data_IF_647694916598
#
_entry.id   IF_647694916598
#
_cell.length_a   1.000
_cell.length_b   1.000
_cell.length_c   1.000
_cell.angle_alpha   90.00
_cell.angle_beta   90.00
_cell.angle_gamma   90.00
#
_symmetry.space_group_name_H-M   'P 1'
#
loop_
_entity.id
_entity.type
_entity.pdbx_description
1 polymer ?
#
# COMPACT_ATOMS: atom_id res chain seq x y z
N UNK A 1 -2.69 -20.43 18.50
CA UNK A 1 -2.33 -19.87 17.49
C UNK A 1 -0.69 -19.07 18.33
N UNK A 2 -0.85 -18.80 19.39
CA UNK A 2 0.42 -18.62 19.87
C UNK A 2 1.56 -19.58 19.68
N UNK A 3 0.97 -20.80 20.34
CA UNK A 3 2.08 -22.24 20.05
C UNK A 3 2.67 -22.20 18.77
N UNK A 4 1.46 -22.19 17.63
CA UNK A 4 1.91 -22.22 16.25
C UNK A 4 2.64 -20.92 15.29
N UNK A 5 2.74 -19.83 16.32
CA UNK A 5 3.43 -18.71 15.87
C UNK A 5 4.71 -18.98 16.16
N UNK A 6 4.92 -20.16 17.15
CA UNK A 6 6.31 -20.35 17.41
C UNK A 6 6.61 -21.76 16.44
N UNK A 7 5.76 -22.05 16.15
CA UNK A 7 6.28 -23.56 15.45
C UNK A 7 6.24 -23.26 13.98
N UNK A 8 5.71 -22.51 13.32
CA UNK A 8 5.36 -22.01 11.78
C UNK A 8 6.02 -20.93 11.60
N UNK A 9 7.70 -20.91 10.40
CA UNK A 9 7.84 -19.95 9.76
C UNK A 9 7.39 -19.12 9.53
N UNK A 10 6.26 -19.32 8.35
CA UNK A 10 5.64 -18.87 7.45
C UNK A 10 4.61 -17.97 8.62
N UNK A 11 4.15 -18.09 9.06
CA UNK A 11 2.91 -17.24 10.22
C UNK A 11 3.85 -15.97 11.04
N UNK A 12 5.44 -16.94 11.46
CA UNK A 12 6.10 -15.16 12.15
C UNK A 12 6.65 -14.76 10.82
N UNK A 13 6.75 -14.67 9.36
CA UNK A 13 7.12 -13.77 8.97
C UNK A 13 5.54 -13.41 8.27
N UNK A 14 4.62 -13.88 8.11
CA UNK A 14 3.40 -13.21 7.68
C UNK A 14 3.33 -12.17 9.28
N UNK A 15 3.38 -12.49 10.34
CA UNK A 15 3.28 -11.49 11.60
C UNK A 15 4.17 -10.42 11.44
N UNK A 16 5.25 -10.53 11.89
CA UNK A 16 6.24 -9.15 11.29
C UNK A 16 6.07 -8.29 10.12
N UNK A 17 5.85 -9.19 8.34
CA UNK A 17 5.68 -8.32 7.93
C UNK A 17 4.27 -7.52 7.90
N UNK A 18 3.58 -8.26 8.11
CA UNK A 18 1.98 -7.60 8.60
C UNK A 18 2.09 -6.27 9.61
N UNK A 19 2.77 -6.32 10.92
CA UNK A 19 2.59 -5.56 11.41
C UNK A 19 3.71 -4.22 10.99
N UNK A 20 4.79 -4.30 9.94
CA UNK A 20 6.02 -3.87 9.06
C UNK A 20 4.70 -2.87 8.79
N UNK A 21 4.14 -3.74 7.62
CA UNK A 21 2.81 -2.56 6.57
C UNK A 21 1.95 -2.26 7.35
N UNK A 22 1.24 -2.62 8.64
CA UNK A 22 0.27 -2.08 9.39
C UNK A 22 0.67 -0.63 9.79
N UNK A 23 2.26 -0.67 10.35
CA UNK A 23 2.66 0.55 10.25
C UNK A 23 2.60 1.73 9.17
N UNK A 24 3.92 1.27 8.46
CA UNK A 24 4.15 2.19 6.95
C UNK A 24 2.78 2.51 6.39
N UNK A 25 2.18 1.45 5.84
CA UNK A 25 0.74 2.19 5.21
C UNK A 25 -0.22 2.97 5.36
N UNK A 26 -0.39 3.09 6.79
CA UNK A 26 -1.32 3.90 7.30
C UNK A 26 -0.91 5.57 7.18
N UNK A 27 0.74 5.14 8.03
CA UNK A 27 1.31 6.74 7.81
C UNK A 27 1.40 7.31 6.68
N UNK A 28 1.86 6.50 5.89
CA UNK A 28 2.37 6.89 4.14
C UNK A 28 1.08 7.89 3.96
N UNK A 29 -0.52 6.76 4.63
CA UNK A 29 -1.56 7.18 4.29
C UNK A 29 -2.19 8.47 4.36
N UNK A 30 -1.66 8.81 5.65
CA UNK A 30 -1.95 9.94 6.40
C UNK A 30 -1.51 11.47 5.51
N UNK A 31 -0.33 11.23 4.40
CA UNK A 31 -0.26 12.33 3.78
C UNK A 31 -0.79 12.22 2.48
N UNK A 32 -1.33 10.89 1.92
CA UNK A 32 -1.95 10.89 0.33
C UNK A 32 -3.30 11.13 0.17
N UNK A 33 -4.18 10.75 1.84
CA UNK A 33 -5.61 11.57 2.20
C UNK A 33 -5.70 13.17 2.34
N UNK A 34 -4.70 13.61 2.41
CA UNK A 34 -4.33 15.22 3.11
C UNK A 34 -4.37 15.88 2.08
N UNK A 35 -3.57 15.32 1.16
CA UNK A 35 -3.25 15.66 -0.18
C UNK A 35 -4.56 15.27 -1.78
N UNK A 36 -5.47 14.52 -1.30
CA UNK A 36 -6.46 14.08 -2.04
C UNK A 36 -6.25 13.31 -3.43
N UNK A 37 -5.20 12.37 -2.80
CA UNK A 37 -4.44 11.85 -3.64
C UNK A 37 -4.90 9.99 -3.32
N UNK A 38 -6.07 9.53 -2.78
CA UNK A 38 -6.02 8.78 -2.57
C UNK A 38 -6.57 7.25 -3.50
N UNK A 39 -6.83 7.82 -4.86
CA UNK A 39 -6.65 6.77 -5.91
C UNK A 39 -5.16 6.47 -6.15
N UNK A 40 -4.23 7.18 -5.84
CA UNK A 40 -2.73 6.57 -6.01
C UNK A 40 -2.74 5.05 -5.63
N UNK A 41 -3.22 5.02 -4.83
CA UNK A 41 -2.63 3.80 -4.32
C UNK A 41 -3.25 2.52 -4.79
N UNK A 42 -4.75 2.88 -5.78
CA UNK A 42 -5.28 2.08 -6.39
C UNK A 42 -4.77 1.56 -7.94
N UNK A 43 -3.87 2.87 -8.25
CA UNK A 43 -3.35 3.08 -10.02
C UNK A 43 -2.38 2.15 -9.85
N UNK A 44 -1.24 2.59 -8.42
CA UNK A 44 0.07 1.64 -8.56
C UNK A 44 -0.76 0.30 -8.19
N UNK A 45 -1.14 -0.40 -7.68
CA UNK A 45 -1.42 -1.48 -7.36
C UNK A 45 -1.60 -2.37 -8.28
N UNK A 46 -2.88 -2.29 -9.23
CA UNK A 46 -2.86 -2.38 -10.93
C UNK A 46 -1.32 -2.41 -11.36
N UNK A 47 -0.72 -1.32 -11.34
CA UNK A 47 0.62 -1.43 -12.24
C UNK A 47 1.44 -2.24 -11.46
N UNK A 48 1.39 -2.43 -10.53
CA UNK A 48 2.02 -3.59 -9.80
C UNK A 48 1.74 -4.89 -10.13
N UNK A 49 0.58 -5.30 -10.16
CA UNK A 49 -0.36 -6.38 -10.77
C UNK A 49 0.39 -6.98 -12.55
N UNK A 50 0.18 -5.50 -12.92
CA UNK A 50 0.88 -5.58 -14.20
C UNK A 50 2.20 -6.62 -14.87
N UNK A 51 3.16 -6.02 -13.53
CA UNK A 51 4.61 -6.04 -13.47
C UNK A 51 4.65 -7.51 -12.81
N UNK A 52 4.02 -7.79 -11.97
CA UNK A 52 3.83 -9.18 -11.02
C UNK A 52 3.22 -10.30 -12.56
N UNK A 53 2.14 -10.27 -13.15
CA UNK A 53 2.22 -10.86 -14.44
C UNK A 53 2.82 -10.98 -15.57
N UNK A 54 3.51 -10.10 -15.68
CA UNK A 54 4.35 -9.80 -16.98
C UNK A 54 5.70 -10.73 -16.28
N UNK A 55 5.89 -10.99 -15.26
CA UNK A 55 6.99 -11.23 -14.42
C UNK A 55 6.77 -13.22 -14.63
N UNK A 56 5.15 -13.37 -14.58
CA UNK A 56 4.91 -14.99 -14.33
C UNK A 56 4.94 -15.45 -15.68
N UNK A 57 4.71 -14.43 -16.83
CA UNK A 57 4.49 -14.30 -18.25
C UNK A 57 6.43 -14.92 -18.99
N UNK A 58 7.06 -14.05 -18.15
CA UNK A 58 8.36 -14.07 -18.60
C UNK A 58 8.47 -15.74 -18.28
N UNK A 59 8.49 -15.84 -17.25
CA UNK A 59 9.46 -16.77 -15.97
C UNK A 59 8.32 -18.60 -16.91
N UNK A 60 7.74 -18.31 -17.17
CA UNK A 60 7.11 -19.45 -17.79
C UNK A 60 7.77 -19.86 -19.45
N UNK A 61 7.63 -18.39 -20.53
CA UNK A 61 8.76 -18.45 -21.90
C UNK A 61 9.81 -18.92 -21.46
N UNK A 62 10.31 -18.14 -20.49
CA UNK A 62 11.84 -18.17 -20.45
C UNK A 62 12.39 -18.95 -19.16
N UNK A 63 12.77 -20.16 -19.22
CA UNK A 63 13.45 -21.14 -17.88
C UNK A 63 14.35 -20.15 -17.48
N UNK A 64 15.31 -18.94 -18.12
CA UNK A 64 16.22 -18.84 -17.55
C UNK A 64 16.07 -17.67 -16.14
N UNK A 65 15.04 -17.07 -16.31
CA UNK A 65 14.32 -16.22 -15.32
C UNK A 65 13.30 -16.69 -14.54
N UNK A 66 13.47 -18.44 -14.30
CA UNK A 66 12.40 -19.38 -13.61
C UNK A 66 12.45 -18.55 -11.98
N UNK A 67 13.81 -18.19 -11.65
CA UNK A 67 14.15 -17.89 -10.11
C UNK A 67 14.05 -16.68 -9.72
N UNK A 68 13.44 -15.53 -10.39
CA UNK A 68 13.21 -14.35 -10.15
C UNK A 68 12.24 -14.19 -9.67
N UNK A 69 12.05 -13.45 -8.15
CA UNK A 69 10.71 -13.29 -7.62
C UNK A 69 9.89 -12.16 -8.16
N UNK A 70 8.62 -12.09 -8.65
CA UNK A 70 7.69 -11.35 -9.10
C UNK A 70 7.44 -10.40 -8.68
N UNK A 71 7.82 -10.10 -7.12
CA UNK A 71 7.71 -8.67 -6.41
C UNK A 71 8.55 -7.78 -7.47
N UNK A 72 9.84 -8.37 -7.35
CA UNK A 72 11.06 -7.19 -7.74
C UNK A 72 10.59 -6.61 -9.40
N UNK A 73 9.90 -7.44 -9.87
CA UNK A 73 9.24 -6.75 -11.45
C UNK A 73 8.24 -5.95 -11.25
N UNK A 74 7.12 -6.62 -10.10
CA UNK A 74 6.17 -5.68 -9.91
C UNK A 74 6.25 -4.22 -8.58
N UNK A 75 7.32 -4.54 -8.57
CA UNK A 75 8.07 -3.24 -7.51
C UNK A 75 8.32 -2.09 -9.06
N UNK A 76 9.51 -2.74 -9.71
CA UNK A 76 9.97 -1.47 -10.82
C UNK A 76 8.47 -1.13 -11.77
N UNK A 77 7.62 -1.47 -11.84
CA UNK A 77 6.23 -1.35 -12.69
C UNK A 77 5.55 -0.55 -11.89
N UNK A 78 5.86 -0.59 -10.55
CA UNK A 78 4.93 0.51 -9.74
C UNK A 78 5.71 1.94 -9.62
N UNK A 79 7.42 1.61 -9.78
CA UNK A 79 8.10 2.70 -9.18
C UNK A 79 7.93 3.66 -11.07
N UNK A 80 7.87 2.84 -12.36
CA UNK A 80 7.91 3.28 -13.99
C UNK A 80 6.47 3.79 -13.99
N UNK A 81 5.55 3.49 -13.02
CA UNK A 81 3.84 3.54 -13.13
C UNK A 81 3.89 4.93 -12.28
N UNK A 82 4.45 5.46 -11.13
CA UNK A 82 4.90 6.18 -10.67
C UNK A 82 5.29 7.67 -11.01
N UNK A 83 6.58 7.25 -11.97
CA UNK A 83 7.21 8.32 -12.77
C UNK A 83 5.82 9.08 -13.89
N UNK A 84 5.30 7.86 -14.43
CA UNK A 84 4.15 8.21 -15.48
C UNK A 84 3.07 9.19 -14.86
N UNK A 85 2.71 8.95 -13.61
CA UNK A 85 1.81 9.69 -13.19
C UNK A 85 2.07 10.97 -12.79
N UNK A 86 3.45 11.28 -12.46
CA UNK A 86 4.23 12.89 -12.31
C UNK A 86 3.75 13.19 -13.66
N UNK A 87 4.70 12.47 -14.84
CA UNK A 87 4.90 13.11 -16.16
C UNK A 87 3.30 13.52 -16.47
N UNK A 88 2.33 12.78 -16.41
CA UNK A 88 0.98 12.78 -16.92
C UNK A 88 0.29 14.15 -16.37
N UNK A 89 0.76 14.94 -14.58
CA UNK A 89 0.09 15.70 -13.97
C UNK A 89 0.73 17.19 -14.57
N UNK A 90 2.10 16.59 -14.82
CA UNK A 90 3.22 18.14 -15.81
C UNK A 90 2.29 18.88 -17.23
N UNK A 91 1.79 17.26 -17.61
CA UNK A 91 1.15 17.37 -19.19
C UNK A 91 -0.46 17.78 -19.12
N UNK A 92 -0.88 17.23 -18.23
CA UNK A 92 -2.38 18.02 -17.94
C UNK A 92 -2.30 18.95 -16.87
N UNK A 93 -1.37 20.16 -16.63
CA UNK A 93 -1.71 21.14 -15.95
C UNK A 93 -2.91 21.59 -14.79
N UNK A 94 -4.11 21.83 -15.68
CA UNK A 94 -4.77 22.10 -15.17
C UNK A 94 -6.32 21.21 -15.27
N UNK A 95 -6.10 19.51 -15.17
CA UNK A 95 -6.69 18.80 -14.60
C UNK A 95 -5.64 17.68 -14.10
N UNK A 96 -5.24 17.77 -13.25
CA UNK A 96 -3.94 16.77 -12.59
C UNK A 96 -4.96 15.69 -11.71
N UNK A 97 -5.70 15.59 -11.61
CA UNK A 97 -6.62 14.94 -11.58
C UNK A 97 -6.76 13.26 -12.22
N UNK A 98 -7.05 14.06 -13.93
CA UNK A 98 -6.54 12.63 -14.74
C UNK A 98 -5.79 12.08 -14.71
N UNK A 99 -4.42 11.94 -14.03
CA UNK A 99 -3.02 11.22 -14.24
C UNK A 99 -3.28 10.04 -13.70
N UNK A 100 -4.22 10.04 -12.83
CA UNK A 100 -4.29 8.59 -11.79
C UNK A 100 -4.96 8.12 -12.33
N UNK A 101 -6.43 8.27 -13.01
CA UNK A 101 -7.63 7.25 -13.76
C UNK A 101 -6.83 6.77 -14.80
N UNK A 102 -6.04 7.55 -15.68
CA UNK A 102 -5.52 6.77 -16.78
C UNK A 102 -4.61 6.03 -16.54
N UNK A 103 -3.75 6.06 -15.28
CA UNK A 103 -2.45 4.91 -15.16
C UNK A 103 -3.20 3.66 -14.50
N UNK A 104 -4.02 3.83 -13.81
CA UNK A 104 -4.99 2.84 -12.99
C UNK A 104 -5.67 2.46 -14.14
N UNK A 105 -6.43 2.41 -15.36
CA UNK A 105 -6.76 1.85 -16.64
C UNK A 105 -6.02 1.35 -17.14
N UNK A 106 -4.85 1.86 -17.40
CA UNK A 106 -3.50 1.07 -18.24
C UNK A 106 -3.03 0.35 -17.54
N UNK A 107 -2.72 0.02 -16.24
CA UNK A 107 -2.53 -0.74 -15.33
C UNK A 107 -2.95 -2.09 -15.24
N UNK A 108 -5.00 -2.00 -15.00
CA UNK A 108 -5.91 -2.94 -15.41
C UNK A 108 -5.81 -3.32 -16.51
N UNK A 109 -5.60 -2.79 -17.65
CA UNK A 109 -5.52 -3.28 -19.30
C UNK A 109 -4.48 -3.80 -19.55
N UNK A 110 -3.24 -3.33 -18.78
CA UNK A 110 -1.91 -4.44 -18.88
C UNK A 110 -2.24 -5.61 -18.64
N UNK A 111 -2.51 -5.22 -17.11
CA UNK A 111 -2.69 -6.37 -16.44
C UNK A 111 -3.53 -7.64 -16.73
N UNK A 112 -4.55 -7.40 -17.18
CA UNK A 112 -5.22 -8.46 -18.14
C UNK A 112 -4.72 -8.80 -19.06
N UNK A 113 -4.52 -8.29 -19.93
CA UNK A 113 -3.02 -8.48 -21.23
C UNK A 113 -2.37 -9.49 -20.82
N UNK A 114 -1.39 -9.19 -19.91
CA UNK A 114 -0.33 -10.12 -19.52
C UNK A 114 -1.10 -11.38 -18.38
N UNK A 115 -1.83 -11.58 -17.73
CA UNK A 115 -2.61 -13.00 -16.86
C UNK A 115 -3.06 -13.51 -18.40
N UNK A 116 -3.72 -13.23 -19.06
CA UNK A 116 -4.59 -13.85 -20.54
C UNK A 116 -3.44 -14.71 -20.96
N UNK A 117 -2.07 -13.76 -21.54
CA UNK A 117 -0.82 -14.48 -22.26
C UNK A 117 -0.21 -15.41 -21.18
N UNK A 118 -0.74 -15.74 -19.89
CA UNK A 118 0.18 -16.10 -19.04
C UNK A 118 -0.67 -17.81 -18.79
N UNK A 119 -1.73 -17.83 -19.44
CA UNK A 119 -3.15 -18.90 -19.49
C UNK A 119 -3.96 -18.67 -18.25
N UNK A 120 -4.29 -17.42 -18.12
CA UNK A 120 -5.29 -17.21 -17.05
C UNK A 120 -4.84 -16.92 -15.25
N UNK A 121 -5.55 -16.95 -15.33
CA UNK A 121 -5.16 -17.37 -13.17
C UNK A 121 -4.75 -18.81 -12.68
N UNK A 122 -3.94 -18.28 -12.09
CA UNK A 122 -2.85 -19.19 -11.50
C UNK A 122 -3.09 -19.33 -9.96
N UNK A 123 -2.91 -20.39 -8.91
CA UNK A 123 -2.78 -19.68 -7.76
C UNK A 123 -2.00 -19.08 -7.18
N UNK A 124 -0.47 -18.91 -7.44
CA UNK A 124 0.48 -17.89 -7.39
C UNK A 124 -0.65 -16.18 -7.19
N UNK A 125 -1.24 -16.04 -8.55
CA UNK A 125 -2.18 -14.91 -8.96
C UNK A 125 -3.31 -14.38 -7.98
N UNK A 126 -3.65 -15.59 -7.29
CA UNK A 126 -4.78 -15.96 -6.20
C UNK A 126 -4.23 -15.46 -5.02
N UNK A 127 -2.91 -15.92 -4.59
CA UNK A 127 -2.24 -15.20 -3.57
C UNK A 127 -1.70 -13.38 -3.68
N UNK A 128 -1.48 -13.46 -3.96
CA UNK A 128 -1.45 -11.40 -4.91
C UNK A 128 -2.27 -10.55 -5.30
N UNK A 129 -3.79 -11.12 -5.53
CA UNK A 129 -4.82 -10.78 -5.60
C UNK A 129 -5.23 -10.65 -3.68
N UNK A 130 -5.94 -11.24 -2.87
CA UNK A 130 -6.30 -11.56 -1.96
C UNK A 130 -5.66 -11.66 -0.61
N UNK A 131 -3.96 -11.47 -0.96
CA UNK A 131 -3.33 -11.69 0.39
C UNK A 131 -3.13 -13.47 0.70
N UNK A 132 -2.06 -13.85 1.18
CA UNK A 132 -1.63 -15.12 1.86
C UNK A 132 -0.75 -15.55 2.68
N UNK A 133 -1.19 -15.91 4.25
CA UNK A 133 -0.45 -15.95 4.93
C UNK A 133 0.57 -16.68 4.30
N UNK A 134 0.38 -18.07 3.95
CA UNK A 134 1.36 -19.00 3.64
C UNK A 134 2.30 -18.86 2.65
N UNK A 135 2.13 -17.67 2.00
CA UNK A 135 3.18 -17.07 0.77
C UNK A 135 4.01 -16.37 1.07
N UNK A 136 4.07 -15.88 2.21
CA UNK A 136 5.03 -15.03 2.92
C UNK A 136 6.51 -15.97 3.26
N UNK A 137 7.35 -15.44 2.50
CA UNK A 137 8.91 -15.90 2.82
C UNK A 137 9.97 -15.24 3.76
N UNK A 138 11.01 -15.46 4.28
CA UNK A 138 11.79 -14.67 4.59
C UNK A 138 12.92 -13.73 3.89
N UNK A 139 12.57 -13.76 2.96
CA UNK A 139 13.07 -13.00 1.65
C UNK A 139 11.91 -11.95 1.71
N UNK A 140 10.52 -11.98 1.52
CA UNK A 140 9.54 -11.35 1.97
C UNK A 140 9.79 -9.94 3.14
N UNK A 141 10.40 -10.95 4.17
CA UNK A 141 10.79 -10.03 5.48
C UNK A 141 11.30 -9.45 5.49
N UNK A 142 13.19 -9.67 4.81
CA UNK A 142 13.57 -9.01 4.99
C UNK A 142 13.79 -7.60 3.84
N UNK A 143 12.97 -7.82 2.82
CA UNK A 143 12.89 -6.67 1.54
C UNK A 143 11.94 -5.91 2.24
N UNK A 144 10.60 -6.27 2.65
CA UNK A 144 10.19 -5.28 3.56
C UNK A 144 10.47 -4.39 4.76
N UNK A 145 11.30 -5.20 5.57
CA UNK A 145 12.16 -4.59 6.38
C UNK A 145 13.30 -3.35 5.96
N UNK A 146 13.63 -3.46 4.83
CA UNK A 146 14.52 -2.75 4.40
C UNK A 146 13.59 -1.63 3.71
N UNK A 147 12.42 -1.78 3.12
CA UNK A 147 11.63 -0.58 3.13
C UNK A 147 11.32 0.05 4.10
N UNK A 148 10.81 -0.25 5.19
CA UNK A 148 10.19 0.03 6.27
C UNK A 148 11.14 0.80 6.61
N UNK A 149 12.64 0.43 7.05
CA UNK A 149 13.50 1.68 7.91
C UNK A 149 13.83 3.03 6.69
N UNK A 150 13.73 2.72 5.05
CA UNK A 150 14.07 3.59 4.16
C UNK A 150 12.96 4.57 4.31
N UNK A 151 11.56 3.98 4.77
CA UNK A 151 10.07 5.21 4.91
C UNK A 151 10.17 5.61 5.90
N UNK A 152 10.85 4.90 7.26
CA UNK A 152 10.59 6.01 8.37
C UNK A 152 11.99 6.86 8.61
N UNK A 153 12.99 6.64 7.57
CA UNK A 153 13.97 7.42 7.89
C UNK A 153 13.96 8.56 6.86
N UNK A 154 13.19 8.38 5.64
CA UNK A 154 12.53 9.30 4.51
C UNK A 154 11.33 10.19 5.29
N UNK A 155 10.60 9.47 5.60
CA UNK A 155 9.56 10.33 6.36
C UNK A 155 10.38 11.38 7.59
N UNK A 156 11.29 10.74 8.80
CA UNK A 156 11.73 11.21 9.67
C UNK A 156 12.39 12.35 9.13
N UNK A 157 13.12 12.42 8.12
CA UNK A 157 14.26 13.36 7.34
C UNK A 157 13.11 14.60 6.93
N UNK A 158 12.13 14.27 6.25
CA UNK A 158 11.73 15.39 5.21
C UNK A 158 10.00 15.59 5.99
N UNK A 159 10.09 15.07 7.13
CA UNK A 159 8.56 15.50 7.74
C UNK A 159 8.24 16.79 7.88
N UNK A 160 8.77 18.12 7.86
CA UNK A 160 8.29 19.43 7.89
C UNK A 160 7.83 19.80 6.71
N UNK A 161 8.76 19.40 5.71
CA UNK A 161 8.61 19.86 4.16
C UNK A 161 7.14 18.99 3.72
N UNK A 162 7.06 17.97 4.18
CA UNK A 162 5.74 16.99 4.09
C UNK A 162 4.35 17.70 4.33
N UNK A 163 4.76 17.63 5.52
CA UNK A 163 3.78 18.56 6.46
C UNK A 163 3.21 19.88 5.86
N UNK A 164 4.49 20.99 5.41
CA UNK A 164 3.78 21.95 4.67
C UNK A 164 2.77 21.49 3.00
N UNK A 165 4.01 20.86 2.64
CA UNK A 165 3.76 20.60 1.08
C UNK A 165 2.19 19.74 1.06
N UNK A 166 1.18 19.37 2.48
CA UNK A 166 0.39 18.79 2.48
C UNK A 166 -0.59 19.38 2.50
N UNK A 167 -0.56 20.48 3.26
CA UNK A 167 -1.32 21.23 3.25
C UNK A 167 -1.33 22.76 2.41
N UNK A 168 -0.26 23.06 2.12
CA UNK A 168 -0.37 24.31 0.59
C UNK A 168 1.13 24.28 -0.09
N UNK A 169 0.88 24.02 -1.46
CA UNK A 169 2.20 23.32 -2.13
C UNK A 169 2.26 24.69 -2.45
N UNK A 170 1.70 26.10 -2.92
CA UNK A 170 2.14 27.36 -3.25
C UNK A 170 3.30 27.87 -2.38
N UNK A 171 2.86 28.09 -0.64
CA UNK A 171 3.44 28.17 0.19
C UNK A 171 5.08 27.47 0.44
N UNK A 172 4.36 25.91 0.07
CA UNK A 172 5.90 25.22 0.24
C UNK A 172 6.97 25.78 -0.98
N UNK A 173 6.94 26.22 -2.04
CA UNK A 173 7.50 26.59 -2.85
C UNK A 173 7.81 28.08 -2.68
N UNK A 174 7.31 28.67 -2.55
CA UNK A 174 7.50 29.91 -2.16
C UNK A 174 8.72 29.97 -0.91
N UNK A 175 8.49 29.51 -0.02
CA UNK A 175 9.42 28.99 1.06
C UNK A 175 10.97 28.50 0.84
N UNK A 176 11.06 28.00 -0.34
CA UNK A 176 12.03 27.32 -0.77
C UNK A 176 12.05 25.95 -0.80
N UNK A 177 11.65 25.02 -0.78
CA UNK A 177 11.08 23.77 -0.58
C UNK A 177 11.46 23.63 -2.41
N UNK A 178 12.16 22.17 -2.73
CA UNK A 178 12.23 21.42 -3.65
C UNK A 178 10.68 20.92 -4.02
N UNK A 179 9.72 20.83 -3.83
CA UNK A 179 7.90 20.49 -4.31
C UNK A 179 8.35 19.03 -4.98
N UNK A 180 9.18 19.75 -6.55
CA UNK A 180 8.94 18.51 -7.25
C UNK A 180 9.66 16.87 -7.12
N UNK A 181 10.94 17.50 -6.52
CA UNK A 181 11.93 16.14 -5.66
C UNK A 181 11.14 15.62 -4.88
N UNK A 182 10.15 16.92 -4.10
CA UNK A 182 10.18 15.69 -2.67
C UNK A 182 8.97 14.79 -3.11
N UNK A 183 7.86 15.27 -3.99
CA UNK A 183 6.97 15.18 -4.55
C UNK A 183 7.18 13.33 -5.51
N UNK A 184 8.44 13.39 -6.37
CA UNK A 184 8.62 12.32 -6.70
C UNK A 184 9.27 11.20 -5.50
N UNK A 185 9.80 11.79 -4.63
CA UNK A 185 10.54 10.76 -3.98
C UNK A 185 9.04 10.12 -2.96
N UNK A 186 8.42 10.81 -2.41
CA UNK A 186 6.81 10.65 -1.89
C UNK A 186 6.18 9.44 -2.50
N UNK A 187 5.84 9.15 -4.05
CA UNK A 187 5.24 8.73 -4.93
C UNK A 187 6.01 7.50 -4.99
N UNK A 188 7.44 7.46 -4.81
CA UNK A 188 8.09 5.99 -4.87
C UNK A 188 7.89 5.72 -4.17
N UNK A 189 8.38 6.28 -2.69
CA UNK A 189 7.85 5.64 -1.43
C UNK A 189 7.01 4.82 -0.95
N UNK A 190 5.80 5.21 -1.91
CA UNK A 190 4.32 4.92 -1.99
C UNK A 190 4.43 3.70 -2.68
N UNK A 191 4.75 3.54 -3.81
CA UNK A 191 4.63 2.14 -5.13
C UNK A 191 5.28 1.11 -4.05
N UNK A 192 6.73 1.55 -3.87
CA UNK A 192 7.69 0.57 -2.63
C UNK A 192 6.57 -0.39 -1.91
N UNK A 193 6.05 0.69 -0.81
CA UNK A 193 5.02 -0.08 0.11
C UNK A 193 4.04 -0.53 -0.62
N UNK A 194 3.05 -0.50 -1.50
CA UNK A 194 2.01 -1.01 -2.08
C UNK A 194 2.83 -2.35 -2.92
N UNK A 195 3.56 -2.42 -3.77
CA UNK A 195 4.33 -3.24 -4.04
C UNK A 195 4.73 -4.50 -2.90
N UNK A 196 5.44 -3.74 -2.14
CA UNK A 196 5.80 -4.92 -0.36
C UNK A 196 4.17 -5.54 0.15
N UNK A 197 3.75 -4.31 -0.28
CA UNK A 197 2.29 -5.08 0.89
C UNK A 197 0.93 -6.53 0.06
N UNK A 198 1.73 -6.03 -0.89
CA UNK A 198 0.91 -7.12 -1.86
C UNK A 198 0.57 -8.72 -1.64
N UNK A 199 1.94 -9.33 -0.88
CA UNK A 199 1.81 -10.54 -0.72
C UNK A 199 0.72 -10.79 0.82
N UNK A 200 0.64 -9.78 1.39
CA UNK A 200 -0.31 -10.00 2.87
C UNK A 200 -1.54 -10.01 2.61
N UNK A 201 -1.36 -8.76 2.40
CA UNK A 201 -2.54 -7.82 1.87
C UNK A 201 -3.53 -8.04 0.60
N UNK A 202 -3.00 -8.59 -0.23
CA UNK A 202 -3.46 -8.60 -1.73
C UNK A 202 -3.44 -6.98 -2.33
N UNK A 203 -3.27 -6.90 -3.72
CA UNK A 203 -3.80 -6.12 -4.53
C UNK A 203 -4.76 -5.15 -4.83
N UNK A 204 -6.28 -5.87 -4.35
CA UNK A 204 -7.68 -5.30 -3.92
C UNK A 204 -7.72 -4.42 -2.79
N UNK A 205 -6.82 -4.80 -1.49
CA UNK A 205 -6.83 -4.38 -0.66
C UNK A 205 -6.28 -2.90 0.08
N UNK A 206 -4.88 -3.57 -0.82
CA UNK A 206 -3.56 -2.82 0.03
C UNK A 206 -4.09 -1.43 0.09
N UNK A 207 -4.77 -0.68 -1.06
CA UNK A 207 -5.53 0.81 -0.86
C UNK A 207 -6.28 0.94 0.45
N UNK A 208 -7.18 0.72 0.89
CA UNK A 208 -8.02 0.36 1.62
C UNK A 208 -7.23 0.36 3.09
N UNK A 209 -6.04 -0.49 3.04
CA UNK A 209 -5.20 -0.55 4.47
C UNK A 209 -4.51 0.91 4.81
N UNK A 210 -4.30 1.66 3.47
CA UNK A 210 -3.78 2.98 3.44
C UNK A 210 -4.81 4.46 3.96
N UNK A 211 -6.14 3.67 3.63
CA UNK A 211 -6.92 4.96 3.28
C UNK A 211 -8.20 4.53 4.88
N UNK A 212 -8.48 3.84 5.01
CA UNK A 212 -9.61 3.55 6.46
C UNK A 212 -9.07 3.80 7.48
N UNK A 213 -8.25 3.66 8.08
CA UNK A 213 -7.42 3.74 9.31
C UNK A 213 -7.26 5.34 9.28
N UNK A 214 -6.97 5.96 8.36
CA UNK A 214 -6.81 7.17 7.74
C UNK A 214 -7.95 8.08 8.55
N UNK A 215 -9.23 7.68 7.70
CA UNK A 215 -10.44 7.78 7.35
C UNK A 215 -10.85 7.94 8.76
N UNK A 216 -10.54 7.02 9.38
CA UNK A 216 -11.35 6.68 10.74
C UNK A 216 -10.39 7.78 12.23
N UNK A 217 -8.81 8.09 12.27
CA UNK A 217 -8.17 8.59 12.61
C UNK A 217 -8.85 10.28 12.29
N UNK A 218 -8.91 10.60 11.17
CA UNK A 218 -9.42 12.06 10.99
C UNK A 218 -10.81 12.56 11.76
N UNK A 219 -11.60 11.35 11.61
CA UNK A 219 -12.87 11.62 12.78
C UNK A 219 -12.58 12.24 14.24
N UNK A 220 -11.59 11.56 14.85
CA UNK A 220 -11.31 11.27 16.25
C UNK A 220 -10.01 12.64 16.65
N UNK A 221 -9.40 12.54 15.36
CA UNK A 221 -8.19 13.46 15.61
C UNK A 221 -8.40 14.58 15.97
N UNK A 222 -7.69 15.55 16.77
CA UNK A 222 -7.76 17.12 16.58
C UNK A 222 -6.60 18.01 15.93
N UNK A 223 -5.17 17.35 15.47
CA UNK A 223 -4.80 17.47 14.52
C UNK A 223 -4.03 16.88 14.24
N UNK A 224 -2.88 17.03 12.94
CA UNK A 224 -1.72 16.26 12.41
C UNK A 224 -0.74 14.92 12.73
N UNK A 225 -0.70 15.43 13.98
CA UNK A 225 0.11 14.60 14.93
C UNK A 225 -0.76 13.50 14.90
N UNK A 226 -1.78 14.11 15.86
CA UNK A 226 -2.80 13.06 16.23
C UNK A 226 -3.31 12.01 15.32
N UNK A 227 -3.64 12.17 13.96
CA UNK A 227 -3.88 12.13 13.17
C UNK A 227 -2.74 10.40 12.44
N UNK A 228 -1.82 11.12 12.66
CA UNK A 228 -0.98 10.41 12.21
C UNK A 228 -0.64 9.19 13.36
N UNK A 229 -0.38 9.12 14.40
CA UNK A 229 -0.39 8.24 15.52
C UNK A 229 -1.34 6.99 15.27
N UNK A 230 -2.91 7.68 15.47
CA UNK A 230 -4.08 7.26 15.75
C UNK A 230 -4.46 6.36 14.13
N UNK A 231 -4.04 6.76 13.11
CA UNK A 231 -4.40 5.74 11.68
C UNK A 231 -3.21 4.46 12.00
N UNK A 232 -1.92 4.97 12.14
CA UNK A 232 -1.32 3.43 12.79
C UNK A 232 -1.71 2.75 14.00
N UNK A 233 -2.06 3.22 14.59
CA UNK A 233 -2.70 2.19 16.00
C UNK A 233 -4.41 1.45 15.55
N UNK A 234 -4.65 2.28 14.23
CA UNK A 234 -5.90 1.82 13.96
C UNK A 234 -5.64 0.98 13.06
N UNK A 235 -4.37 1.56 12.04
CA UNK A 235 -4.05 0.04 11.02
C UNK A 235 -3.33 -1.57 11.67
N UNK A 236 -2.46 -1.37 12.85
CA UNK A 236 -1.76 -1.89 13.22
C UNK A 236 -3.20 -3.14 14.17
N UNK A 237 -4.50 -2.29 14.36
CA UNK A 237 -5.24 -3.56 15.46
C UNK A 237 -6.22 -4.16 13.75
N UNK A 238 -6.19 -3.32 12.74
CA UNK A 238 -6.90 -4.09 11.76
C UNK A 238 -5.93 -5.36 11.15
N UNK A 239 -4.93 -4.78 11.28
CA UNK A 239 -3.87 -6.17 10.77
C UNK A 239 -3.50 -7.23 11.48
N UNK A 240 -3.43 -6.63 12.73
CA UNK A 240 -2.91 -8.20 13.86
C UNK A 240 -4.31 -8.97 14.21
N UNK A 241 -5.53 -7.89 14.19
CA UNK A 241 -6.87 -8.73 14.35
C UNK A 241 -7.75 -9.73 13.41
N UNK A 242 -6.70 -9.06 12.16
CA UNK A 242 -7.09 -9.41 10.77
C UNK A 242 -6.09 -10.98 10.46
N UNK A 243 -5.21 -10.85 10.88
CA UNK A 243 -4.85 -12.01 10.47
C UNK A 243 -4.72 -13.11 11.80
N UNK A 244 -4.94 -12.81 13.04
CA UNK A 244 -5.49 -13.64 13.76
C UNK A 244 -6.45 -14.12 13.63
N UNK A 245 -8.13 -13.61 13.04
CA UNK A 245 -9.14 -13.96 12.77
C UNK A 245 -8.88 -14.84 11.11
N UNK A 246 -7.92 -14.35 10.76
CA UNK A 246 -7.99 -14.97 8.97
C UNK A 246 -7.61 -16.39 9.28
N UNK A 247 -6.46 -16.75 10.43
CA UNK A 247 -5.81 -18.01 10.66
C UNK A 247 -7.02 -18.89 11.04
N UNK A 248 -7.92 -18.57 12.47
CA UNK A 248 -8.87 -19.49 12.63
C UNK A 248 -10.10 -19.68 12.03
N UNK A 249 -10.34 -18.66 11.13
CA UNK A 249 -11.73 -18.92 10.32
C UNK A 249 -11.24 -18.81 8.34
N UNK A 250 -9.89 -19.69 8.39
CA UNK A 250 -9.66 -19.83 7.03
C UNK A 250 -10.06 -19.37 6.10
N UNK A 251 -10.10 -17.55 6.63
CA UNK A 251 -10.55 -16.73 5.66
C UNK A 251 -9.26 -15.95 4.71
N UNK A 252 -9.62 -15.40 3.99
CA UNK A 252 -8.57 -14.28 3.16
C UNK A 252 -8.00 -13.31 3.77
N UNK A 253 -6.35 -13.00 3.76
CA UNK A 253 -5.83 -12.20 5.01
C UNK A 253 -6.53 -11.06 4.81
N UNK A 254 -6.14 -10.17 3.62
CA UNK A 254 -6.60 -8.87 3.03
C UNK A 254 -7.76 -9.04 3.41
N UNK A 255 -9.33 -9.38 3.12
CA UNK A 255 -10.35 -9.08 3.33
C UNK A 255 -10.79 -9.02 4.87
N UNK A 256 -10.48 -9.96 5.82
CA UNK A 256 -10.47 -9.91 7.27
C UNK A 256 -10.05 -8.42 7.60
N UNK A 257 -8.78 -8.22 6.94
CA UNK A 257 -8.01 -6.82 7.53
C UNK A 257 -8.62 -5.74 7.27
N UNK A 258 -9.48 -5.85 6.15
CA UNK A 258 -10.06 -4.42 5.34
C UNK A 258 -11.61 -4.91 5.92
N UNK A 259 -12.20 -5.51 6.53
CA UNK A 259 -13.34 -5.54 7.11
C UNK A 259 -13.55 -4.96 8.66
N UNK A 260 -12.36 -5.74 9.20
CA UNK A 260 -12.38 -4.62 10.63
C UNK A 260 -11.52 -3.42 10.50
N UNK A 261 -10.67 -2.92 9.51
CA UNK A 261 -10.50 -1.19 9.25
C UNK A 261 -11.40 -0.67 8.87
N UNK A 262 -13.03 -1.16 8.28
CA UNK A 262 -14.75 -0.65 7.96
C UNK A 262 -15.07 -0.73 9.39
N UNK A 263 -14.92 -1.36 10.04
CA UNK A 263 -15.43 -1.75 11.54
C UNK A 263 -15.25 -0.61 12.74
N UNK A 264 -13.65 -0.48 12.52
CA UNK A 264 -13.09 0.98 13.13
C UNK A 264 -13.33 2.01 12.72
N UNK A 265 -13.41 1.81 11.29
CA UNK A 265 -14.32 3.76 10.85
C UNK A 265 -15.31 3.74 11.44
N UNK A 266 -16.16 2.65 11.54
CA UNK A 266 -17.51 2.70 11.76
C UNK A 266 -17.99 2.99 13.31
N UNK A 267 -16.75 2.87 13.85
CA UNK A 267 -16.97 2.88 15.67
C UNK A 267 -16.58 4.47 15.93
N UNK A 268 -15.69 4.77 14.87
CA UNK A 268 -15.08 6.01 15.08
C UNK A 268 -16.43 7.04 14.65
N UNK A 269 -16.66 6.65 14.05
CA UNK A 269 -17.72 8.07 13.85
C UNK A 269 -19.25 7.87 14.99
N UNK A 270 -19.37 6.45 14.91
CA UNK A 270 -20.16 6.65 16.16
C UNK A 270 -19.94 6.96 17.16
N UNK A 271 -18.61 7.02 17.57
CA UNK A 271 -18.12 7.26 19.22
C UNK A 271 -18.06 9.13 18.74
N UNK A 272 -18.33 9.69 17.58
CA UNK A 272 -17.77 10.97 17.77
C UNK A 272 -18.93 11.60 17.53
N UNK A 273 -20.39 10.86 16.95
CA UNK A 273 -21.89 11.29 17.00
C UNK A 273 -22.30 11.13 18.34
N UNK A 274 -21.82 10.44 19.08
CA UNK A 274 -22.45 10.20 20.51
C UNK A 274 -21.82 11.10 21.19
N UNK A 275 -20.32 12.17 20.99
CA UNK A 275 -19.38 13.02 21.99
C UNK A 275 -20.21 14.18 21.61
N UNK A 276 -21.11 14.10 20.60
CA UNK A 276 -21.48 15.99 20.46
C UNK A 276 -23.09 16.18 20.30
N UNK A 277 -23.89 14.87 21.05
CA UNK A 277 -25.13 14.92 20.91
C UNK A 277 -25.10 15.16 22.88
#
# INVERSE_FOLDING_TARGET
>A
MLEALFQYEFLQNAFIVGILIGFIAPLLGVFIVVRRLSLIADALSHVTLAGIAASLLVQKKFLTFATLNPIYIGMAFSVVGSLFIEKLRTVYKHYQELAIPIILSGGIGLSVIFISLADGFNTDLFSYLFGSISAVSTTDVWTISIIFFIVLTVIFLFYKEWFILSFDEEYAQASGVKVKSLHFVFIVLVALVIAASMRIVGILLVSSLMTLPVAASIRIAKGFKQALWLSVIFGELAVIVGLFLSYYLNLAPGGTIVLLAVCILIGAIMWKKWKRG
#
